data_IF_806148727843
#
_entry.id   IF_806148727843
#
_cell.length_a   1.000
_cell.length_b   1.000
_cell.length_c   1.000
_cell.angle_alpha   90.00
_cell.angle_beta   90.00
_cell.angle_gamma   90.00
#
_symmetry.space_group_name_H-M   'P 1'
#
loop_
_entity.id
_entity.type
_entity.pdbx_description
1 polymer ?
#
# COMPACT_ATOMS: atom_id res chain seq x y z
N UNK A 1 34.19 11.85 -6.47
CA UNK A 1 35.36 11.82 -6.36
C UNK A 1 35.58 11.35 -7.86
N UNK A 2 37.11 12.18 -8.31
CA UNK A 2 37.51 12.31 -9.65
C UNK A 2 38.60 11.19 -9.94
N UNK A 3 38.20 10.21 -10.51
CA UNK A 3 38.91 9.17 -11.21
C UNK A 3 40.06 9.49 -11.90
N UNK A 4 41.46 9.40 -11.07
CA UNK A 4 42.84 9.86 -12.22
C UNK A 4 43.17 8.85 -12.86
N UNK A 5 42.88 7.39 -12.92
CA UNK A 5 43.06 6.01 -13.29
C UNK A 5 41.90 5.35 -13.64
N UNK A 6 41.79 4.35 -14.95
CA UNK A 6 40.94 3.57 -14.87
C UNK A 6 39.95 3.34 -13.91
N UNK A 7 38.64 3.06 -14.47
CA UNK A 7 37.67 3.10 -13.49
C UNK A 7 37.53 1.97 -12.77
N UNK A 8 37.23 2.07 -11.46
CA UNK A 8 37.33 0.71 -10.60
C UNK A 8 36.00 0.02 -11.07
N UNK A 9 36.86 -1.35 -10.87
CA UNK A 9 35.62 -2.22 -11.47
C UNK A 9 34.37 -2.20 -10.08
N UNK A 10 34.36 -1.95 -8.90
CA UNK A 10 33.57 -1.74 -7.65
C UNK A 10 33.73 -0.64 -6.87
N UNK A 11 32.70 0.12 -6.62
CA UNK A 11 32.55 0.91 -5.45
C UNK A 11 31.80 0.53 -4.34
N UNK A 12 32.53 0.54 -3.22
CA UNK A 12 31.97 0.46 -1.53
C UNK A 12 32.06 1.47 -1.04
N UNK A 13 30.85 1.34 -0.42
CA UNK A 13 30.25 2.75 0.78
C UNK A 13 29.42 2.24 1.85
N UNK A 14 30.39 2.29 2.90
CA UNK A 14 29.73 1.79 4.22
C UNK A 14 30.29 3.22 5.51
N UNK A 15 30.41 4.58 5.00
CA UNK A 15 30.45 5.41 6.18
C UNK A 15 29.60 5.65 7.24
N UNK A 16 28.64 5.82 6.64
CA UNK A 16 27.33 6.41 7.57
C UNK A 16 26.57 4.89 8.11
N UNK A 17 26.16 3.71 7.65
CA UNK A 17 25.43 2.79 7.82
C UNK A 17 25.52 2.46 9.17
N UNK A 18 27.05 2.87 9.57
CA UNK A 18 27.15 1.99 11.31
C UNK A 18 27.02 3.10 11.95
N UNK A 19 26.78 4.35 11.92
CA UNK A 19 25.54 5.10 12.74
C UNK A 19 24.03 5.51 12.30
N UNK A 20 23.74 5.13 11.41
CA UNK A 20 22.40 5.67 10.83
C UNK A 20 22.15 4.56 9.83
N UNK A 21 21.69 3.37 10.31
CA UNK A 21 21.06 2.33 8.97
C UNK A 21 20.41 2.64 8.01
N UNK A 22 19.33 3.38 8.36
CA UNK A 22 18.30 4.36 7.72
C UNK A 22 18.66 5.04 6.26
N UNK A 23 19.76 5.97 6.81
CA UNK A 23 20.91 6.80 5.39
C UNK A 23 21.29 6.39 4.18
N UNK A 24 20.98 7.05 3.27
CA UNK A 24 20.61 6.40 1.80
C UNK A 24 21.60 8.04 1.45
N UNK A 25 23.03 6.97 0.45
CA UNK A 25 23.53 7.71 -0.45
C UNK A 25 23.35 7.92 -1.65
N UNK A 26 23.32 9.37 -2.29
CA UNK A 26 23.18 9.43 -3.73
C UNK A 26 24.67 9.55 -4.32
N UNK A 27 25.10 8.23 -5.53
CA UNK A 27 26.02 8.93 -5.91
C UNK A 27 25.92 9.08 -7.71
N UNK A 28 26.41 9.72 -8.35
CA UNK A 28 26.91 10.68 -9.81
C UNK A 28 27.92 9.94 -10.48
N UNK A 29 27.84 8.81 -11.43
CA UNK A 29 28.95 8.56 -11.87
C UNK A 29 28.82 9.90 -13.20
N UNK A 30 30.09 10.63 -13.40
CA UNK A 30 30.01 11.16 -14.79
C UNK A 30 30.98 10.93 -15.42
N UNK A 31 31.29 10.81 -17.03
CA UNK A 31 32.68 10.64 -17.84
C UNK A 31 32.58 11.64 -18.61
N UNK A 32 33.70 12.49 -19.25
CA UNK A 32 33.69 13.75 -20.23
C UNK A 32 32.67 14.79 -19.77
N UNK A 33 32.36 15.36 -18.39
CA UNK A 33 31.62 15.64 -18.13
C UNK A 33 29.92 15.59 -18.24
N UNK A 34 30.31 14.20 -19.23
CA UNK A 34 28.10 13.60 -18.88
C UNK A 34 27.97 12.73 -18.25
N UNK A 35 27.06 13.27 -17.52
CA UNK A 35 26.18 12.25 -16.69
C UNK A 35 26.10 10.74 -17.11
N UNK A 36 26.79 10.23 -16.90
CA UNK A 36 26.58 8.53 -17.21
C UNK A 36 25.34 7.51 -16.84
N UNK A 37 25.35 7.94 -15.20
CA UNK A 37 24.26 7.03 -14.84
C UNK A 37 24.08 7.73 -13.24
N UNK A 38 23.08 7.18 -12.59
CA UNK A 38 22.93 7.91 -10.92
C UNK A 38 22.42 6.26 -10.32
N UNK A 39 22.97 6.07 -9.07
CA UNK A 39 22.89 5.24 -8.25
C UNK A 39 22.86 5.31 -6.66
N UNK A 40 22.34 4.82 -5.90
CA UNK A 40 21.71 4.85 -4.99
C UNK A 40 22.28 3.28 -3.92
N UNK A 41 22.54 3.65 -2.44
CA UNK A 41 23.69 3.21 -1.84
C UNK A 41 22.99 2.82 -0.63
N UNK A 42 22.69 1.86 -0.27
CA UNK A 42 21.88 1.32 1.22
C UNK A 42 22.33 0.53 1.84
N UNK A 43 22.11 0.44 3.20
CA UNK A 43 22.76 -0.21 3.83
C UNK A 43 22.75 -1.95 3.18
N UNK A 44 21.75 -2.45 2.61
CA UNK A 44 21.47 -3.87 2.04
C UNK A 44 22.66 -3.74 0.61
N UNK A 45 22.63 -2.81 0.40
CA UNK A 45 23.03 -2.62 -1.28
C UNK A 45 24.35 -1.37 -1.14
N UNK A 46 25.30 -1.94 -0.84
CA UNK A 46 26.62 -0.98 -0.39
C UNK A 46 27.82 -1.24 -1.46
N UNK A 47 27.63 -2.13 -2.09
CA UNK A 47 28.48 -2.57 -3.51
C UNK A 47 28.03 -2.23 -4.77
N UNK A 48 28.57 -1.42 -5.22
CA UNK A 48 28.03 -1.03 -6.82
C UNK A 48 29.10 -1.11 -7.34
N UNK A 49 28.52 -2.04 -8.95
CA UNK A 49 29.47 -2.45 -10.21
C UNK A 49 29.71 -1.38 -11.04
N UNK A 50 31.03 -0.86 -11.30
CA UNK A 50 31.22 -0.04 -12.65
C UNK A 50 30.75 -0.50 -13.56
N UNK A 51 30.52 -1.55 -14.24
CA UNK A 51 30.13 -2.36 -15.39
C UNK A 51 28.62 -2.11 -15.23
N UNK A 52 27.94 -2.07 -14.28
CA UNK A 52 26.13 -1.84 -14.61
C UNK A 52 26.24 -0.65 -15.25
N UNK A 53 27.08 0.63 -14.87
CA UNK A 53 26.79 1.89 -15.54
C UNK A 53 27.42 2.04 -17.29
N UNK A 54 27.80 1.39 -17.76
CA UNK A 54 28.17 0.91 -19.11
C UNK A 54 26.83 0.28 -20.01
N UNK A 55 25.74 -0.41 -19.47
CA UNK A 55 24.54 -0.35 -19.91
C UNK A 55 23.80 0.59 -19.91
N UNK A 56 23.32 1.17 -21.42
CA UNK A 56 22.22 1.68 -21.41
C UNK A 56 20.58 1.31 -20.54
N UNK A 57 21.38 1.65 -19.13
CA UNK A 57 20.06 1.25 -18.41
C UNK A 57 19.17 2.70 -18.58
N UNK A 58 18.54 2.49 -19.20
CA UNK A 58 17.26 3.34 -20.00
C UNK A 58 16.53 2.39 -18.82
N UNK A 59 15.60 3.06 -17.56
CA UNK A 59 15.12 2.49 -16.08
C UNK A 59 13.93 1.65 -17.06
N UNK A 60 14.57 0.01 -16.65
CA UNK A 60 13.74 -0.31 -17.74
C UNK A 60 12.03 -0.69 -16.79
N UNK A 61 11.24 -0.61 -18.65
CA UNK A 61 9.74 -0.86 -17.57
C UNK A 61 9.80 -1.93 -17.49
N UNK A 62 10.93 -3.40 -17.72
CA UNK A 62 10.46 -4.18 -17.19
C UNK A 62 11.08 -4.70 -15.44
N UNK A 63 12.22 -3.76 -15.22
CA UNK A 63 12.64 -3.62 -14.03
C UNK A 63 12.08 -3.05 -12.65
N UNK A 64 10.63 -2.06 -13.50
CA UNK A 64 10.01 -1.71 -12.34
C UNK A 64 8.65 -2.69 -12.12
N UNK A 65 8.48 -2.97 -13.48
CA UNK A 65 7.40 -4.25 -13.25
C UNK A 65 7.86 -5.27 -12.55
N UNK A 66 8.72 -5.86 -12.27
CA UNK A 66 9.13 -6.56 -11.26
C UNK A 66 9.25 -5.88 -10.14
N UNK A 67 9.24 -4.84 -9.88
CA UNK A 67 9.62 -4.37 -8.39
C UNK A 67 7.89 -4.40 -7.96
N UNK A 68 7.07 -4.34 -8.75
CA UNK A 68 5.55 -4.32 -8.71
C UNK A 68 5.35 -5.04 -8.28
N UNK A 69 5.13 -5.88 -9.21
CA UNK A 69 5.29 -7.52 -8.52
C UNK A 69 5.49 -8.44 -7.17
N UNK A 70 6.51 -7.72 -6.64
CA UNK A 70 7.34 -8.34 -5.88
C UNK A 70 6.71 -7.29 -4.50
N UNK A 71 6.45 -6.14 -4.73
CA UNK A 71 5.51 -5.26 -3.87
C UNK A 71 4.30 -5.92 -3.25
N UNK A 72 3.62 -6.53 -4.09
CA UNK A 72 2.45 -7.16 -3.86
C UNK A 72 2.92 -8.56 -3.27
N UNK A 73 3.35 -9.14 -3.83
CA UNK A 73 4.01 -10.67 -3.10
C UNK A 73 4.44 -10.07 -1.55
N UNK A 74 5.39 -9.32 -1.22
CA UNK A 74 6.06 -8.93 -0.15
C UNK A 74 5.15 -8.39 1.05
N UNK A 75 4.02 -7.63 0.80
CA UNK A 75 3.21 -6.64 1.55
C UNK A 75 2.46 -7.69 2.15
N UNK A 76 2.51 -7.99 3.22
CA UNK A 76 1.37 -9.05 4.02
C UNK A 76 0.11 -8.14 4.07
N UNK A 77 0.60 -7.04 3.94
CA UNK A 77 -0.99 -5.68 4.01
C UNK A 77 -1.91 -5.91 2.73
N UNK A 78 -1.29 -6.20 1.52
CA UNK A 78 -1.92 -6.20 0.73
C UNK A 78 -2.35 -7.09 -0.22
N UNK A 79 -1.92 -8.74 0.54
CA UNK A 79 -2.55 -10.09 0.14
C UNK A 79 -3.83 -9.92 1.70
N UNK A 80 -4.07 -9.25 2.67
CA UNK A 80 -5.05 -9.22 3.46
C UNK A 80 -5.90 -8.64 2.87
N UNK A 81 -5.72 -7.39 2.49
CA UNK A 81 -6.74 -6.59 1.93
C UNK A 81 -7.45 -7.15 0.04
N UNK A 82 -6.63 -7.71 -0.27
CA UNK A 82 -7.19 -8.42 -1.57
C UNK A 82 -8.33 -9.65 -1.26
N UNK A 83 -8.40 -10.08 -0.02
CA UNK A 83 -8.90 -11.64 0.60
C UNK A 83 -9.72 -10.68 0.85
N UNK A 84 -10.33 -9.59 1.73
CA UNK A 84 -11.04 -9.04 2.26
C UNK A 84 -11.70 -8.34 1.25
N UNK A 85 -11.58 -7.91 -0.39
CA UNK A 85 -11.81 -7.17 -1.10
C UNK A 85 -12.79 -8.34 -2.07
N UNK A 86 -12.87 -9.64 -1.98
CA UNK A 86 -13.09 -10.84 -2.72
C UNK A 86 -13.91 -11.44 -2.29
N UNK A 87 -14.35 -10.91 -0.40
CA UNK A 87 -15.32 -11.64 0.23
C UNK A 87 -16.22 -10.67 0.10
N UNK A 88 -16.11 -8.91 -0.45
CA UNK A 88 -16.78 -8.03 -0.33
C UNK A 88 -17.62 -8.09 -2.07
N UNK A 89 -16.49 -8.06 -2.47
CA UNK A 89 -17.00 -8.65 -4.13
C UNK A 89 -18.03 -9.50 -4.77
N UNK A 90 -17.63 -10.68 -3.94
CA UNK A 90 -18.65 -11.89 -4.44
C UNK A 90 -18.55 -12.27 -5.57
N UNK A 91 -17.90 -11.42 -6.81
CA UNK A 91 -18.19 -12.10 -8.25
C UNK A 91 -16.55 -11.67 -8.67
N UNK A 92 -16.31 -12.48 -10.24
CA UNK A 92 -14.82 -12.04 -10.31
C UNK A 92 -14.92 -10.88 -11.12
N UNK A 93 -16.12 -10.70 -11.73
CA UNK A 93 -16.16 -9.30 -13.08
C UNK A 93 -15.97 -8.23 -11.43
N UNK A 94 -17.02 -8.04 -10.54
CA UNK A 94 -17.02 -6.89 -9.66
C UNK A 94 -15.38 -6.85 -8.93
N UNK A 95 -14.15 -8.25 -8.57
CA UNK A 95 -13.82 -8.16 -7.85
C UNK A 95 -11.89 -7.47 -8.88
N UNK A 96 -12.33 -7.29 -10.03
CA UNK A 96 -11.56 -7.14 -11.14
C UNK A 96 -11.77 -5.68 -11.72
N UNK A 97 -12.77 -4.85 -11.25
CA UNK A 97 -13.22 -3.65 -10.60
C UNK A 97 -12.41 -3.52 -9.52
N UNK A 98 -13.11 -3.47 -8.89
CA UNK A 98 -12.22 -3.56 -7.57
C UNK A 98 -10.72 -3.11 -7.08
N UNK A 99 -10.45 -3.61 -8.06
CA UNK A 99 -8.44 -4.28 -8.03
C UNK A 99 -7.76 -3.16 -8.74
N UNK A 100 -8.91 -3.14 -10.58
CA UNK A 100 -8.35 -1.95 -11.33
C UNK A 100 -8.71 -0.70 -10.44
N UNK A 101 -9.57 -0.27 -10.03
CA UNK A 101 -10.08 0.63 -9.16
C UNK A 101 -9.05 1.34 -7.85
N UNK A 102 -8.80 0.17 -7.35
CA UNK A 102 -7.18 0.24 -6.36
C UNK A 102 -5.93 1.15 -7.24
N UNK A 103 -5.97 0.07 -8.49
CA UNK A 103 -4.59 0.50 -8.84
C UNK A 103 -4.89 1.79 -9.67
N UNK A 104 -5.72 1.97 -9.42
CA UNK A 104 -6.26 3.85 -10.08
C UNK A 104 -5.68 4.35 -8.77
N UNK A 105 -6.19 4.55 -7.61
CA UNK A 105 -5.77 5.36 -6.88
C UNK A 105 -4.73 5.17 -6.26
N UNK A 106 -4.03 4.21 -6.30
CA UNK A 106 -2.41 3.68 -6.03
C UNK A 106 -1.54 4.64 -7.06
N UNK A 107 -1.92 4.21 -8.15
CA UNK A 107 -0.75 5.42 -8.89
C UNK A 107 -1.08 6.74 -9.00
N UNK A 108 -2.24 7.49 -8.87
CA UNK A 108 -2.40 9.03 -8.51
C UNK A 108 -1.73 9.40 -7.05
N UNK A 109 -1.86 8.39 -6.38
CA UNK A 109 -1.03 8.96 -4.83
C UNK A 109 0.67 8.49 -5.25
N UNK A 110 0.79 7.83 -5.17
CA UNK A 110 2.36 7.19 -5.71
C UNK A 110 3.07 8.40 -6.89
N UNK A 111 2.02 8.88 -7.65
CA UNK A 111 2.99 9.90 -8.91
C UNK A 111 2.69 11.03 -8.05
N UNK A 112 1.79 11.92 -7.20
CA UNK A 112 1.05 12.91 -6.43
C UNK A 112 2.48 13.20 -5.61
N UNK A 113 2.65 11.89 -4.77
CA UNK A 113 4.09 12.11 -3.29
C UNK A 113 5.42 12.10 -4.20
N UNK A 114 5.42 10.76 -5.39
CA UNK A 114 6.82 11.39 -6.11
C UNK A 114 6.90 13.10 -7.02
N UNK A 115 5.96 13.47 -7.50
CA UNK A 115 6.12 14.86 -7.60
C UNK A 115 6.49 15.78 -6.74
N UNK A 116 6.40 15.31 -5.28
CA UNK A 116 6.40 16.45 -4.34
C UNK A 116 5.37 17.19 -3.99
N UNK A 117 4.01 17.08 -4.95
CA UNK A 117 2.96 17.67 -4.62
C UNK A 117 2.11 17.04 -3.06
N UNK A 118 2.61 16.10 -2.23
CA UNK A 118 1.99 15.67 -1.14
C UNK A 118 3.34 14.79 -0.26
N UNK A 119 2.96 15.19 0.66
CA UNK A 119 4.29 14.47 1.81
C UNK A 119 3.16 14.27 2.96
N UNK A 120 3.15 12.41 2.81
CA UNK A 120 2.09 12.09 3.78
C UNK A 120 2.84 11.73 4.85
N UNK A 121 2.54 11.57 5.74
CA UNK A 121 3.25 10.86 7.57
C UNK A 121 3.24 9.62 7.45
N UNK A 122 3.97 8.85 6.74
CA UNK A 122 4.42 7.34 7.11
C UNK A 122 3.36 6.66 7.89
N UNK A 123 3.86 7.22 9.39
CA UNK A 123 3.05 6.21 10.67
C UNK A 123 1.45 6.32 10.22
N UNK A 124 0.71 7.65 9.96
CA UNK A 124 -0.41 7.65 9.81
C UNK A 124 -1.09 6.95 8.72
N UNK A 125 -0.55 6.71 7.48
CA UNK A 125 -0.85 5.95 6.33
C UNK A 125 -0.57 4.27 6.36
N UNK A 126 0.37 3.98 7.40
CA UNK A 126 0.29 3.14 7.33
C UNK A 126 -0.67 2.49 8.58
N UNK A 127 -1.35 2.94 9.96
CA UNK A 127 -1.86 2.39 10.36
C UNK A 127 -3.06 2.66 9.65
N UNK A 128 -3.33 3.59 8.61
CA UNK A 128 -4.66 3.92 8.45
C UNK A 128 -4.70 2.58 7.06
N UNK A 129 -3.67 1.78 6.75
CA UNK A 129 -3.61 0.46 5.81
C UNK A 129 -3.81 -0.30 6.65
N UNK A 130 -3.86 -0.63 7.73
CA UNK A 130 -4.34 -1.71 8.72
C UNK A 130 -5.87 -1.17 8.84
N UNK A 131 -6.47 -0.30 9.55
CA UNK A 131 -7.79 0.28 9.59
C UNK A 131 -8.72 -0.51 7.89
N UNK A 132 -7.86 -0.43 6.94
CA UNK A 132 -8.78 -0.37 5.57
C UNK A 132 -8.88 -1.85 5.55
N UNK A 133 -8.01 -2.62 6.28
CA UNK A 133 -8.18 -4.62 5.95
C UNK A 133 -9.51 -4.56 7.62
N UNK A 134 -9.75 -4.14 8.32
CA UNK A 134 -10.56 -4.28 9.43
C UNK A 134 -11.71 -4.06 9.00
N UNK A 135 -11.79 -2.28 8.15
CA UNK A 135 -13.13 -2.27 7.91
C UNK A 135 -13.72 -2.85 6.47
N UNK A 136 -13.02 -3.63 5.38
CA UNK A 136 -13.27 -3.91 4.49
C UNK A 136 -13.83 -6.09 5.29
N UNK A 137 -12.98 -6.07 6.45
CA UNK A 137 -13.89 -7.59 6.95
C UNK A 137 -14.40 -6.93 8.05
N UNK A 138 -14.85 -5.82 8.50
CA UNK A 138 -16.66 -5.81 8.94
C UNK A 138 -17.46 -5.64 8.32
N UNK A 139 -17.06 -4.65 7.15
CA UNK A 139 -18.64 -4.75 6.18
C UNK A 139 -18.69 -6.32 5.98
N UNK A 140 -18.11 -7.26 5.80
CA UNK A 140 -18.61 -8.17 5.63
C UNK A 140 -19.68 -8.79 6.57
N UNK A 141 -19.79 -8.86 7.85
CA UNK A 141 -20.25 -9.42 8.96
C UNK A 141 -21.11 -8.17 9.24
N UNK A 142 -21.36 -6.86 8.70
CA UNK A 142 -22.58 -5.71 8.89
C UNK A 142 -23.18 -6.31 7.86
N UNK A 143 -22.88 -6.29 6.14
CA UNK A 143 -23.93 -6.78 5.12
C UNK A 143 -24.85 -7.69 5.68
N UNK A 144 -26.14 -7.17 5.92
CA UNK A 144 -27.34 -8.14 5.97
C UNK A 144 -28.10 -8.14 7.51
N UNK A 145 -27.59 -7.72 8.57
CA UNK A 145 -27.77 -7.36 9.87
C UNK A 145 -28.06 -5.94 9.97
N UNK A 146 -28.81 -5.67 11.70
CA UNK A 146 -29.44 -4.87 11.95
C UNK A 146 -28.24 -4.17 13.01
N UNK A 147 -27.57 -4.58 12.81
CA UNK A 147 -26.13 -3.71 14.10
C UNK A 147 -25.47 -2.24 13.22
N UNK A 148 -26.26 -2.19 11.61
CA UNK A 148 -25.16 -1.15 11.34
C UNK A 148 -24.85 0.17 12.48
N UNK A 149 -25.73 0.74 12.77
CA UNK A 149 -25.28 2.04 13.76
C UNK A 149 -24.04 2.13 14.89
N UNK A 150 -24.57 1.01 15.64
CA UNK A 150 -24.02 0.56 16.41
C UNK A 150 -22.02 0.43 16.43
N UNK A 151 -22.12 -0.05 15.41
CA UNK A 151 -21.04 -0.96 15.00
C UNK A 151 -19.58 0.62 14.48
N UNK A 152 -20.96 1.50 13.70
CA UNK A 152 -19.95 2.66 13.11
C UNK A 152 -19.66 3.61 13.99
N UNK A 153 -20.43 3.69 15.00
CA UNK A 153 -20.00 4.54 15.89
C UNK A 153 -19.14 3.85 17.39
N UNK A 154 -18.83 2.84 16.92
CA UNK A 154 -18.26 1.51 18.20
C UNK A 154 -16.88 2.13 17.05
N UNK A 155 -16.98 2.28 15.40
CA UNK A 155 -15.52 2.02 14.95
C UNK A 155 -14.79 3.62 15.00
N UNK A 156 -15.66 4.65 15.03
CA UNK A 156 -15.13 5.89 14.94
C UNK A 156 -14.77 6.18 16.65
N UNK A 157 -15.62 5.71 17.69
CA UNK A 157 -14.95 6.03 18.88
C UNK A 157 -13.93 5.00 19.34
N UNK A 158 -13.47 3.93 18.52
CA UNK A 158 -12.41 2.92 18.55
C UNK A 158 -11.00 3.98 17.75
N UNK A 159 -11.19 4.43 16.76
CA UNK A 159 -9.96 5.24 16.27
C UNK A 159 -9.70 6.46 16.65
N UNK A 160 -11.00 7.11 17.38
CA UNK A 160 -10.39 8.31 18.25
C UNK A 160 -10.05 7.98 19.33
N UNK A 161 -10.29 6.87 20.61
CA UNK A 161 -9.66 6.69 21.41
C UNK A 161 -8.04 6.03 21.27
N UNK A 162 -7.92 5.41 20.11
CA UNK A 162 -6.68 5.13 20.07
C UNK A 162 -5.68 5.87 19.52
N UNK A 163 -5.82 7.23 18.90
CA UNK A 163 -5.25 8.39 18.45
C UNK A 163 -5.50 9.06 20.42
N UNK A 164 -6.77 9.40 20.75
CA UNK A 164 -5.93 10.05 21.97
C UNK A 164 -4.90 9.04 23.21
N UNK A 165 -4.90 7.76 22.62
CA UNK A 165 -3.82 7.08 23.75
C UNK A 165 -2.41 7.48 23.22
N UNK A 166 -2.64 7.12 21.78
CA UNK A 166 -1.59 7.75 21.12
C UNK A 166 -0.51 8.95 21.19
N UNK A 167 -1.50 9.77 21.73
CA UNK A 167 -1.43 11.71 22.32
C UNK A 167 -0.94 11.58 23.16
N UNK A 168 -1.81 10.84 24.33
CA UNK A 168 -1.11 10.79 25.76
C UNK A 168 0.23 9.93 26.07
N UNK A 169 0.58 9.06 25.24
CA UNK A 169 2.04 8.51 25.30
C UNK A 169 2.88 9.19 24.61
N UNK A 170 3.11 9.84 23.75
CA UNK A 170 3.47 11.13 22.83
C UNK A 170 4.02 10.07 21.50
N UNK A 171 3.67 9.44 21.48
CA UNK A 171 3.72 8.66 20.23
C UNK A 171 2.99 9.48 18.64
N UNK A 172 2.55 10.41 18.64
CA UNK A 172 1.86 10.92 17.24
C UNK A 172 1.47 12.23 18.07
N UNK A 173 1.74 13.27 17.26
CA UNK A 173 1.65 14.90 17.12
C UNK A 173 0.16 15.30 17.51
N UNK A 174 -0.08 16.58 18.13
CA UNK A 174 -1.01 17.15 18.18
C UNK A 174 -2.58 17.14 17.11
N UNK A 175 -1.33 17.97 15.65
CA UNK A 175 -2.27 17.70 14.39
C UNK A 175 -2.42 16.57 14.01
N UNK A 176 -1.58 15.51 14.19
CA UNK A 176 -1.87 13.75 13.65
C UNK A 176 -3.22 13.50 14.28
N UNK A 177 -3.35 14.06 15.88
CA UNK A 177 -4.74 13.48 16.65
C UNK A 177 -6.02 13.76 16.00
N UNK A 178 -5.62 14.92 15.11
CA UNK A 178 -7.02 15.23 14.76
C UNK A 178 -7.27 14.58 13.37
N UNK A 179 -6.62 13.68 12.48
CA UNK A 179 -6.54 12.98 11.08
C UNK A 179 -7.50 11.72 11.79
N UNK A 180 -6.80 10.93 12.93
CA UNK A 180 -7.81 10.07 13.65
C UNK A 180 -8.74 9.89 13.62
N UNK A 181 -9.21 11.45 13.86
CA UNK A 181 -10.71 11.84 14.29
C UNK A 181 -11.52 11.86 13.10
N UNK A 182 -10.79 12.10 12.00
CA UNK A 182 -11.48 12.30 10.28
C UNK A 182 -11.18 10.67 9.68
N UNK A 183 -10.24 10.14 9.94
CA UNK A 183 -10.42 8.60 9.82
C UNK A 183 -11.74 7.85 10.62
N UNK A 184 -11.68 8.12 11.95
CA UNK A 184 -13.22 7.64 12.58
C UNK A 184 -14.69 8.15 11.44
N UNK A 185 -14.09 9.29 11.39
CA UNK A 185 -15.35 9.82 10.58
C UNK A 185 -15.63 8.82 8.88
N UNK A 186 -14.50 8.67 8.73
CA UNK A 186 -14.68 8.19 7.32
C UNK A 186 -15.29 6.55 7.35
N UNK A 187 -14.50 6.08 8.52
CA UNK A 187 -15.28 4.82 8.92
C UNK A 187 -16.68 4.60 9.12
N UNK A 188 -17.19 5.27 9.51
CA UNK A 188 -18.50 5.45 10.62
C UNK A 188 -18.88 5.53 8.79
N UNK A 189 -19.33 6.62 8.22
CA UNK A 189 -19.85 6.91 7.10
C UNK A 189 -19.90 5.99 6.23
N UNK A 190 -18.55 5.43 6.13
CA UNK A 190 -18.53 4.57 4.67
C UNK A 190 -19.56 3.18 5.46
N UNK A 191 -19.10 2.37 6.39
CA UNK A 191 -20.11 1.69 7.27
C UNK A 191 -21.66 1.72 7.19
N UNK A 192 -21.92 2.83 7.63
CA UNK A 192 -23.39 3.47 7.07
C UNK A 192 -23.64 3.40 5.93
N UNK A 193 -22.91 4.37 5.21
CA UNK A 193 -23.75 3.61 3.46
C UNK A 193 -23.59 2.78 2.90
N UNK A 194 -22.25 1.73 3.20
CA UNK A 194 -22.70 0.31 2.96
C UNK A 194 -23.85 -0.61 2.88
N UNK A 195 -24.02 0.17 4.62
CA UNK A 195 -25.36 -1.04 5.10
C UNK A 195 -26.77 -0.10 4.64
N UNK A 196 -26.59 1.23 4.36
CA UNK A 196 -27.81 1.56 3.56
C UNK A 196 -27.91 1.25 2.20
N UNK A 197 -27.15 1.37 1.09
CA UNK A 197 -27.19 0.62 0.09
C UNK A 197 -27.45 -1.08 -0.07
N UNK A 198 -27.11 -1.60 0.55
CA UNK A 198 -26.80 -2.94 0.94
C UNK A 198 -28.70 -3.22 1.17
N UNK A 199 -29.22 -2.52 2.24
CA UNK A 199 -30.77 -2.60 2.30
C UNK A 199 -31.40 -1.94 1.21
N UNK A 200 -31.20 -1.10 0.64
CA UNK A 200 -31.56 -0.91 -0.56
C UNK A 200 -31.67 -2.16 -1.72
N UNK A 201 -31.38 -2.67 -1.11
CA UNK A 201 -30.88 -3.74 -2.23
C UNK A 201 -30.36 -3.17 -4.07
N UNK A 202 -29.78 -2.23 -3.76
CA UNK A 202 -29.11 -1.04 -5.24
C UNK A 202 -27.79 -1.81 -5.69
N UNK A 203 -28.13 -2.52 -6.49
CA UNK A 203 -27.13 -3.24 -7.34
C UNK A 203 -25.73 -2.18 -7.97
N UNK A 204 -26.63 -1.31 -8.26
CA UNK A 204 -25.41 0.54 -8.89
C UNK A 204 -25.43 1.25 -8.09
N UNK A 205 -25.66 1.36 -6.98
CA UNK A 205 -25.49 2.11 -5.93
C UNK A 205 -23.46 1.30 -4.95
N UNK A 206 -24.20 -0.27 -5.19
CA UNK A 206 -23.39 -0.95 -5.05
C UNK A 206 -21.92 -1.18 -5.43
N UNK A 207 -21.90 -1.09 -6.51
CA UNK A 207 -20.88 -1.07 -7.66
C UNK A 207 -20.55 0.28 -7.29
N UNK A 208 -21.04 1.10 -7.60
CA UNK A 208 -20.28 2.89 -7.35
C UNK A 208 -19.64 2.90 -6.07
N UNK A 209 -20.26 2.17 -4.54
CA UNK A 209 -19.30 2.75 -3.83
C UNK A 209 -18.28 1.39 -3.72
N UNK A 210 -17.85 0.75 -4.20
CA UNK A 210 -17.02 -0.50 -4.31
C UNK A 210 -16.06 0.58 -5.02
N UNK A 211 -15.97 0.72 -6.17
CA UNK A 211 -15.36 1.55 -7.28
C UNK A 211 -15.05 3.09 -6.60
N UNK A 212 -15.46 4.22 -6.01
CA UNK A 212 -14.92 4.66 -5.45
C UNK A 212 -14.50 4.84 -4.12
N UNK A 213 -14.59 3.14 -2.96
CA UNK A 213 -13.84 2.71 -2.54
C UNK A 213 -12.71 2.47 -2.35
N UNK A 214 -12.49 1.94 -3.36
CA UNK A 214 -11.15 0.68 -3.53
C UNK A 214 -10.41 1.84 -4.55
N UNK A 215 -10.85 2.91 -4.91
CA UNK A 215 -10.07 3.88 -5.57
C UNK A 215 -9.48 4.70 -3.91
N UNK A 216 -10.23 5.07 -3.39
CA UNK A 216 -9.81 6.01 -2.12
C UNK A 216 -8.88 5.14 -1.04
N UNK A 217 -8.97 3.61 -0.69
CA UNK A 217 -7.84 2.60 -0.68
C UNK A 217 -6.54 2.78 -1.00
N UNK A 218 -7.04 2.33 -2.49
CA UNK A 218 -5.95 2.67 -3.56
C UNK A 218 -5.12 3.85 -3.05
N UNK A 219 -5.57 4.99 -3.09
CA UNK A 219 -4.83 6.41 -2.51
C UNK A 219 -4.03 6.63 -2.28
N UNK A 220 -4.91 5.92 -0.54
CA UNK A 220 -4.50 5.64 1.04
C UNK A 220 -2.96 4.65 0.81
N UNK A 221 -3.17 3.38 0.26
CA UNK A 221 -1.71 2.45 -0.22
C UNK A 221 -0.67 3.69 -0.71
N UNK A 222 -0.52 4.12 -1.85
CA UNK A 222 0.48 4.47 -2.62
C UNK A 222 1.38 5.29 -2.11
N UNK A 223 0.47 5.87 -0.91
CA UNK A 223 1.33 7.12 -0.35
C UNK A 223 2.58 5.73 0.82
N UNK A 224 2.50 4.79 1.37
CA UNK A 224 3.12 3.91 1.74
C UNK A 224 3.74 3.58 1.02
N UNK A 225 3.66 3.31 -0.20
CA UNK A 225 4.93 2.91 -0.77
C UNK A 225 5.14 4.10 -1.17
N UNK A 226 5.43 5.22 -1.27
CA UNK A 226 6.09 6.65 -1.85
C UNK A 226 6.91 6.87 -0.84
N UNK A 227 7.01 6.39 0.42
CA UNK A 227 8.11 6.82 1.07
C UNK A 227 9.85 6.17 1.08
N UNK A 228 9.39 4.84 0.55
CA UNK A 228 10.16 3.73 0.05
C UNK A 228 10.96 4.39 -1.16
N UNK A 229 10.17 5.07 -2.24
CA UNK A 229 10.51 5.61 -3.64
C UNK A 229 11.60 6.93 -3.00
N UNK A 230 11.14 7.68 -2.44
CA UNK A 230 11.50 8.87 -1.74
C UNK A 230 12.98 8.70 -1.32
N UNK A 231 13.25 7.32 -0.49
CA UNK A 231 14.54 6.76 0.09
C UNK A 231 15.31 6.11 -0.66
N UNK A 232 15.00 5.58 -1.56
CA UNK A 232 15.73 5.20 -2.54
C UNK A 232 16.30 5.71 -3.76
N UNK A 233 15.92 7.02 -3.68
CA UNK A 233 15.74 8.09 -4.94
C UNK A 233 15.86 7.57 -6.33
N UNK A 234 15.12 6.76 -6.78
CA UNK A 234 15.03 6.52 -8.14
C UNK A 234 14.36 7.47 -8.92
N UNK A 235 14.34 8.71 -8.23
CA UNK A 235 13.90 9.60 -9.65
C UNK A 235 14.96 10.45 -10.10
N UNK A 236 15.01 10.26 -11.36
CA UNK A 236 15.61 10.49 -12.45
C UNK A 236 14.55 11.07 -13.35
N UNK A 237 15.22 11.79 -14.43
CA UNK A 237 14.34 12.90 -15.62
C UNK A 237 13.16 12.28 -16.27
N UNK A 238 13.01 11.21 -16.11
CA UNK A 238 12.09 9.88 -17.10
C UNK A 238 11.12 9.30 -15.96
N UNK A 239 10.87 9.70 -15.01
CA UNK A 239 9.56 8.98 -14.29
C UNK A 239 8.50 8.00 -14.52
N UNK A 240 7.96 8.48 -15.87
CA UNK A 240 6.46 7.99 -16.26
C UNK A 240 6.86 6.27 -16.62
N UNK A 241 7.36 6.44 -17.60
CA UNK A 241 7.79 4.78 -18.25
C UNK A 241 8.33 3.99 -17.01
N UNK A 242 8.91 4.28 -15.71
CA UNK A 242 9.44 3.46 -14.50
C UNK A 242 7.88 3.25 -14.06
N UNK A 243 7.42 4.34 -13.37
CA UNK A 243 5.68 4.18 -12.27
C UNK A 243 4.82 3.33 -13.43
N UNK A 244 4.49 3.55 -14.58
CA UNK A 244 3.87 2.86 -15.39
C UNK A 244 4.03 1.28 -15.13
N UNK A 245 5.45 1.31 -15.36
CA UNK A 245 6.04 -0.31 -15.39
C UNK A 245 5.43 -1.03 -14.17
N UNK A 246 5.63 -0.14 -12.29
CA UNK A 246 5.66 -0.80 -11.74
C UNK A 246 3.57 -0.90 -11.29
N UNK A 247 3.28 0.20 -11.47
CA UNK A 247 1.66 0.38 -11.50
C UNK A 247 0.87 -0.99 -12.49
N UNK A 248 1.50 -1.42 -13.40
CA UNK A 248 1.46 -2.55 -14.04
C UNK A 248 1.44 -3.57 -13.48
N UNK A 249 2.73 -3.89 -13.12
CA UNK A 249 3.81 -5.09 -12.30
C UNK A 249 2.45 -5.13 -10.44
N UNK A 250 1.98 -4.29 -10.32
CA UNK A 250 1.09 -4.06 -9.28
C UNK A 250 -0.19 -4.56 -10.03
N UNK A 251 -1.03 -4.25 -10.82
CA UNK A 251 -2.55 -4.90 -11.42
C UNK A 251 -2.36 -6.22 -11.99
N UNK A 252 -0.93 -6.94 -12.43
CA UNK A 252 -1.20 -7.85 -12.85
C UNK A 252 -0.46 -8.76 -11.89
N UNK A 253 0.00 -8.34 -10.49
CA UNK A 253 0.13 -9.06 -9.23
C UNK A 253 -1.54 -9.31 -8.32
N UNK A 254 -1.79 -8.40 -8.56
CA UNK A 254 -3.28 -8.61 -7.83
C UNK A 254 -4.22 -9.31 -9.00
N UNK A 255 -4.11 -9.59 -9.67
CA UNK A 255 -5.30 -10.52 -10.83
C UNK A 255 -4.16 -11.84 -10.56
N UNK A 256 -3.20 -12.07 -10.21
CA UNK A 256 -2.85 -13.21 -10.13
C UNK A 256 -3.11 -13.77 -8.38
N UNK A 257 -3.17 -13.36 -8.06
CA UNK A 257 -3.50 -13.21 -5.94
C UNK A 257 -5.16 -13.86 -6.47
N UNK A 258 -5.73 -12.78 -7.24
CA UNK A 258 -7.37 -12.95 -6.94
C UNK A 258 -7.49 -14.60 -7.99
N UNK A 259 -6.57 -14.60 -9.13
CA UNK A 259 -7.25 -16.01 -9.42
C UNK A 259 -6.84 -17.36 -8.78
N UNK A 260 -5.54 -17.02 -8.29
CA UNK A 260 -5.57 -18.41 -7.16
C UNK A 260 -6.00 -18.13 -5.96
N UNK A 261 -6.50 -17.32 -5.21
CA UNK A 261 -7.67 -17.13 -4.17
C UNK A 261 -8.80 -17.95 -4.23
N UNK A 262 -9.15 -17.23 -5.52
CA UNK A 262 -10.82 -17.82 -6.20
C UNK A 262 -10.76 -19.72 -7.06
N UNK A 263 -9.05 -19.56 -7.08
CA UNK A 263 -9.05 -21.52 -7.75
C UNK A 263 -9.10 -22.16 -6.52
N UNK A 264 -8.34 -21.65 -5.23
CA UNK A 264 -7.93 -22.25 -3.54
C UNK A 264 -9.25 -22.12 -3.13
N UNK A 265 -10.25 -20.76 -3.04
CA UNK A 265 -11.57 -21.40 -2.53
C UNK A 265 -12.37 -22.21 -3.23
N UNK A 266 -11.93 -22.73 -4.73
CA UNK A 266 -13.12 -23.33 -5.57
C UNK A 266 -12.88 -25.13 -4.72
N UNK A 267 -11.68 -24.68 -4.58
CA UNK A 267 -10.86 -26.57 -4.42
C UNK A 267 -11.15 -26.99 -2.86
N UNK A 268 -11.41 -25.60 -1.99
CA UNK A 268 -11.60 -25.89 -0.40
C UNK A 268 -13.69 -25.85 -0.13
N UNK A 269 -13.69 -25.43 -1.45
CA UNK A 269 -15.51 -25.38 -1.17
C UNK A 269 -16.22 -26.60 -0.87
N UNK A 270 -15.10 -27.83 -1.89
CA UNK A 270 -16.01 -29.32 -1.64
C UNK A 270 -15.55 -29.45 0.10
N UNK A 271 -14.67 -29.09 0.98
CA UNK A 271 -14.67 -29.48 2.21
C UNK A 271 -15.47 -28.52 3.19
N UNK A 272 -15.25 -27.19 2.82
CA UNK A 272 -15.79 -26.73 4.05
C UNK A 272 -16.46 -25.14 3.76
N UNK A 273 -17.74 -25.76 3.14
CA UNK A 273 -18.70 -24.62 2.37
C UNK A 273 -19.28 -23.58 3.51
N UNK A 274 -19.55 -23.61 4.37
CA UNK A 274 -20.38 -22.43 5.17
C UNK A 274 -19.54 -21.13 6.18
N UNK A 275 -18.05 -21.73 7.32
CA UNK A 275 -17.61 -21.16 8.00
C UNK A 275 -16.30 -20.54 7.53
N UNK A 276 -16.10 -20.63 6.18
CA UNK A 276 -14.36 -20.40 5.97
C UNK A 276 -14.33 -19.02 5.46
N UNK A 277 -15.54 -18.28 4.75
CA UNK A 277 -15.67 -16.84 4.79
C UNK A 277 -15.73 -16.12 6.04
N UNK A 278 -16.36 -16.36 7.43
CA UNK A 278 -16.27 -16.00 8.20
C UNK A 278 -15.13 -16.07 8.97
N UNK A 279 -14.38 -16.91 8.91
CA UNK A 279 -13.52 -17.41 9.81
C UNK A 279 -12.44 -16.61 8.92
N UNK A 280 -12.17 -16.33 8.04
CA UNK A 280 -11.61 -15.48 7.17
C UNK A 280 -11.71 -14.13 7.65
N UNK A 281 -12.61 -13.72 7.58
CA UNK A 281 -13.56 -12.59 8.15
C UNK A 281 -12.72 -12.00 9.22
N UNK A 282 -13.14 -12.72 10.22
CA UNK A 282 -12.62 -12.78 11.54
C UNK A 282 -11.33 -12.34 11.55
N UNK A 283 -10.51 -13.07 11.17
CA UNK A 283 -8.98 -13.64 10.95
C UNK A 283 -8.28 -12.14 10.67
N UNK A 284 -8.89 -11.89 9.34
CA UNK A 284 -8.86 -9.98 8.72
C UNK A 284 -9.14 -9.02 9.65
N UNK A 285 -10.53 -8.93 10.51
CA UNK A 285 -10.30 -8.20 11.49
C UNK A 285 -9.34 -7.99 12.42
N UNK A 286 -9.16 -9.26 13.28
CA UNK A 286 -8.51 -9.46 14.12
C UNK A 286 -6.84 -8.82 13.50
N UNK A 287 -6.50 -8.97 12.31
CA UNK A 287 -4.95 -8.60 11.71
C UNK A 287 -5.26 -7.34 11.71
N UNK A 288 -5.90 -6.57 11.20
CA UNK A 288 -6.23 -4.91 10.41
C UNK A 288 -6.22 -4.45 11.89
N UNK A 289 -6.94 -4.74 12.30
CA UNK A 289 -6.81 -3.96 14.43
C UNK A 289 -6.04 -4.13 14.86
N UNK A 290 -5.33 -5.18 14.82
CA UNK A 290 -3.57 -5.45 15.47
C UNK A 290 -2.64 -4.66 14.88
N UNK A 291 -2.72 -4.14 13.33
CA UNK A 291 -1.92 -3.43 12.67
C UNK A 291 -2.24 -1.91 12.64
N UNK A 292 -3.55 -1.76 13.08
CA UNK A 292 -3.78 -0.46 13.26
C UNK A 292 -3.06 0.29 14.44
N UNK A 293 -3.39 -0.55 15.35
CA UNK A 293 -3.54 -0.21 16.99
C UNK A 293 -1.69 -0.32 16.96
N UNK A 294 -1.01 -1.16 16.41
CA UNK A 294 0.56 -1.07 16.51
C UNK A 294 1.34 -0.08 15.67
N UNK A 295 0.76 -0.04 14.73
CA UNK A 295 1.51 0.68 14.19
C UNK A 295 1.35 2.77 14.20
N UNK A 296 -0.05 2.71 15.13
CA UNK A 296 -0.53 3.87 15.78
C UNK A 296 0.32 4.20 17.20
N UNK A 297 1.30 3.43 17.82
CA UNK A 297 1.70 3.49 19.03
C UNK A 297 3.27 3.43 18.98
N UNK A 298 3.46 2.74 17.97
CA UNK A 298 4.92 2.38 17.77
C UNK A 298 5.98 3.60 17.25
#
# INVERSE_FOLDING_TARGET
YDCQIEAPDRLHYRALFAIAPAHVHYAKLHRDGLLLNEALITDSADTLQVSDFNSDQSWSFAAFFKIGLAHIAGGIDHIAFLLGLLLIAGSVGRSIVAVTGFTIGHSISLAAAVLGYVRADGQLVEAFIGLTVALVAIEFFVRGERISKSVAFATLFFTWAIGAIALSVGSISLISSVAYTGIGIFAACYLLLSTAVSRANDQRGATFLLVTTTVCFGLIHGFGFAGFLMETGLLGTSLFVPLLGFNLGVEVGQLVIVALTLLGANLLRRHMHRLLPQYAAAGLCALGVFWFVERTIA
#
